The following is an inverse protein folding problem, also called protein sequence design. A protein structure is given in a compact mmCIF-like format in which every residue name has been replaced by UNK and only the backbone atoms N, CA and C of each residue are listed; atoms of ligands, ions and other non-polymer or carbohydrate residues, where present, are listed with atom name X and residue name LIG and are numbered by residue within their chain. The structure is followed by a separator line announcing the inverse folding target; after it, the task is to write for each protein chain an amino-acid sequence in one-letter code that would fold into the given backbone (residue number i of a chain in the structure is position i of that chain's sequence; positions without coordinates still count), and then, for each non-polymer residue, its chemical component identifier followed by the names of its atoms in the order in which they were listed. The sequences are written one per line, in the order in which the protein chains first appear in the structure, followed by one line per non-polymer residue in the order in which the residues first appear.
data_IF_369352140489
#
_entry.id   IF_369352140489
#
_cell.length_a   1.000
_cell.length_b   1.000
_cell.length_c   1.000
_cell.angle_alpha   90.00
_cell.angle_beta   90.00
_cell.angle_gamma   90.00
#
_symmetry.space_group_name_H-M   'P 1'
#
loop_
_entity.id
_entity.type
_entity.pdbx_description
1 polymer ?
#
# COMPACT_ATOMS: atom_id res chain seq x y z
N UNK A 1 -20.80 21.54 -32.95
CA UNK A 1 -20.18 20.01 -32.52
C UNK A 1 -19.76 19.58 -31.41
N UNK A 2 -20.26 18.77 -30.40
CA UNK A 2 -19.89 17.92 -29.43
C UNK A 2 -19.07 17.15 -29.63
N UNK A 3 -17.78 17.32 -28.79
CA UNK A 3 -16.42 16.85 -28.99
C UNK A 3 -16.76 16.46 -26.99
N UNK A 4 -16.63 15.07 -27.08
CA UNK A 4 -16.59 14.15 -25.86
C UNK A 4 -15.36 14.49 -25.31
N UNK A 5 -15.92 14.81 -23.96
CA UNK A 5 -15.27 14.54 -22.45
C UNK A 5 -13.98 13.17 -22.65
N UNK A 6 -13.19 13.36 -22.54
CA UNK A 6 -12.49 12.21 -22.38
C UNK A 6 -12.19 11.91 -20.60
N UNK A 7 -12.81 10.77 -20.13
CA UNK A 7 -12.70 10.60 -18.84
C UNK A 7 -11.32 10.42 -18.04
N UNK A 8 -11.17 11.24 -17.29
CA UNK A 8 -10.16 10.89 -16.67
C UNK A 8 -10.19 9.10 -15.50
N UNK A 9 -9.15 8.63 -16.10
CA UNK A 9 -8.95 7.68 -15.74
C UNK A 9 -7.80 7.90 -14.72
N UNK A 10 -8.49 7.71 -13.56
CA UNK A 10 -8.21 7.99 -12.18
C UNK A 10 -6.80 6.97 -12.02
N UNK A 11 -5.90 6.67 -12.84
CA UNK A 11 -4.32 6.51 -12.29
C UNK A 11 -3.97 7.65 -10.91
N UNK A 12 -3.86 6.63 -10.30
CA UNK A 12 -3.23 7.22 -9.36
C UNK A 12 -1.94 8.36 -9.84
N UNK A 13 -1.75 9.89 -9.53
CA UNK A 13 -0.72 10.69 -10.13
C UNK A 13 0.94 10.05 -9.65
N UNK A 14 0.94 9.60 -9.71
CA UNK A 14 2.98 8.93 -9.85
C UNK A 14 3.86 10.55 -9.17
N UNK A 15 4.55 10.99 -8.27
CA UNK A 15 4.66 12.01 -8.21
C UNK A 15 5.99 11.81 -7.69
N UNK A 16 7.14 12.36 -7.82
CA UNK A 16 8.65 11.78 -7.41
C UNK A 16 8.86 13.29 -6.91
N UNK A 17 9.35 13.65 -5.26
CA UNK A 17 10.40 14.80 -5.00
C UNK A 17 11.63 14.82 -4.94
N UNK A 18 11.59 15.60 -5.59
CA UNK A 18 13.21 16.48 -5.74
C UNK A 18 13.79 16.93 -4.67
N UNK A 19 15.25 15.86 -5.05
CA UNK A 19 16.34 16.12 -3.94
C UNK A 19 16.82 17.42 -3.54
N UNK A 20 16.89 18.19 -4.57
CA UNK A 20 17.56 19.45 -4.10
C UNK A 20 16.48 20.67 -3.56
N UNK A 21 15.58 20.88 -4.38
CA UNK A 21 14.28 21.65 -3.81
C UNK A 21 12.92 21.09 -3.45
N UNK A 22 13.10 19.77 -2.91
CA UNK A 22 12.19 19.51 -1.91
C UNK A 22 10.50 19.42 -2.60
N UNK A 23 10.42 19.82 -3.50
CA UNK A 23 9.14 19.95 -4.85
C UNK A 23 8.78 18.69 -5.22
N UNK A 24 7.55 18.47 -5.65
CA UNK A 24 7.07 17.58 -6.45
C UNK A 24 6.93 17.72 -8.19
N UNK A 25 7.24 16.76 -8.92
CA UNK A 25 8.13 16.88 -9.97
C UNK A 25 7.22 15.36 -10.61
N UNK A 26 6.79 15.24 -11.64
CA UNK A 26 6.98 13.77 -12.64
C UNK A 26 8.23 12.95 -12.31
N UNK A 27 8.07 11.81 -11.94
CA UNK A 27 9.21 10.69 -12.06
C UNK A 27 9.71 10.51 -12.90
N UNK A 28 11.49 10.08 -12.80
CA UNK A 28 11.88 10.13 -14.50
C UNK A 28 11.80 8.48 -14.35
N UNK A 29 12.11 7.82 -15.79
CA UNK A 29 12.23 6.33 -16.01
C UNK A 29 12.63 5.41 -15.27
N UNK A 30 13.77 5.82 -14.33
CA UNK A 30 14.44 5.42 -13.77
C UNK A 30 13.83 4.69 -12.18
N UNK A 31 13.45 6.12 -11.80
CA UNK A 31 12.58 6.01 -10.42
C UNK A 31 11.30 5.31 -10.53
N UNK A 32 10.73 5.77 -11.77
CA UNK A 32 8.86 4.70 -12.32
C UNK A 32 9.41 3.32 -12.33
N UNK A 33 10.81 3.08 -13.03
CA UNK A 33 11.17 2.03 -13.00
C UNK A 33 11.35 0.59 -11.86
N UNK A 34 12.06 1.84 -10.70
CA UNK A 34 12.08 1.49 -9.52
C UNK A 34 10.84 1.23 -8.43
N UNK A 35 10.03 2.12 -8.97
CA UNK A 35 8.59 2.20 -8.56
C UNK A 35 8.27 0.98 -8.19
N UNK A 36 8.00 0.83 -10.08
CA UNK A 36 7.25 -0.58 -10.20
C UNK A 36 8.04 -1.76 -10.11
N UNK A 37 9.37 -1.82 -9.54
CA UNK A 37 10.33 -3.07 -9.35
C UNK A 37 9.61 -3.40 -7.69
N UNK A 38 9.62 -2.51 -6.75
CA UNK A 38 8.50 -2.10 -5.53
C UNK A 38 7.70 -3.03 -4.97
N UNK A 39 6.78 -2.22 -6.23
CA UNK A 39 5.33 -2.80 -6.09
C UNK A 39 5.23 -4.45 -6.38
N UNK A 40 5.97 -4.91 -7.40
CA UNK A 40 5.71 -6.60 -7.64
C UNK A 40 6.26 -7.15 -6.37
N UNK A 41 7.68 -6.70 -5.76
CA UNK A 41 8.19 -7.04 -4.09
C UNK A 41 6.68 -6.28 -3.07
N UNK A 42 5.81 -5.48 -3.18
CA UNK A 42 4.92 -5.17 -1.89
C UNK A 42 3.92 -6.12 -2.55
N UNK A 43 3.18 -6.84 -3.35
CA UNK A 43 2.70 -8.11 -3.65
C UNK A 43 3.16 -8.98 -1.91
N UNK A 44 4.35 -9.25 -1.68
CA UNK A 44 4.94 -10.32 -0.98
C UNK A 44 4.74 -9.31 0.83
N UNK A 45 3.79 -10.69 1.27
CA UNK A 45 3.16 -9.88 2.72
C UNK A 45 4.15 -10.29 3.80
N UNK A 46 5.00 -8.87 4.29
CA UNK A 46 5.84 -9.14 5.00
C UNK A 46 5.47 -9.32 6.54
N UNK A 47 6.17 -10.48 7.36
CA UNK A 47 6.41 -10.82 8.57
C UNK A 47 6.27 -9.57 9.53
N UNK A 48 5.58 -9.52 10.58
CA UNK A 48 5.76 -8.41 11.78
C UNK A 48 6.66 -8.13 12.78
N UNK A 49 6.46 -9.21 12.97
CA UNK A 49 7.90 -9.30 13.75
C UNK A 49 9.73 -9.76 13.44
N UNK A 50 9.75 -10.51 12.50
CA UNK A 50 11.03 -10.80 11.70
C UNK A 50 11.33 -10.22 10.39
N UNK A 51 10.59 -9.38 9.79
CA UNK A 51 10.52 -8.37 8.39
C UNK A 51 10.85 -9.70 7.60
N UNK A 52 10.38 -10.98 7.49
CA UNK A 52 10.76 -11.72 6.78
C UNK A 52 9.46 -11.80 5.34
N UNK A 53 9.98 -11.91 4.25
CA UNK A 53 9.36 -12.01 3.21
C UNK A 53 8.05 -13.49 3.18
N UNK A 54 6.91 -13.08 2.70
CA UNK A 54 6.37 -14.23 3.06
C UNK A 54 6.57 -15.69 3.93
N UNK A 55 6.39 -15.19 5.22
CA UNK A 55 7.20 -16.13 6.10
C UNK A 55 5.97 -17.73 6.30
N UNK A 56 6.87 -18.82 6.72
CA UNK A 56 6.25 -19.83 6.24
C UNK A 56 5.89 -20.37 7.65
N UNK A 57 5.07 -21.46 8.14
CA UNK A 57 4.34 -22.05 9.67
C UNK A 57 5.97 -22.87 9.60
N UNK A 58 6.02 -22.79 11.22
CA UNK A 58 7.30 -23.04 11.48
C UNK A 58 6.69 -24.62 12.58
N UNK A 59 7.16 -25.83 12.55
CA UNK A 59 6.48 -26.68 13.07
C UNK A 59 7.21 -26.53 14.82
N UNK A 60 6.48 -26.65 15.89
CA UNK A 60 6.91 -26.77 17.47
C UNK A 60 6.90 -28.23 17.52
N UNK A 61 8.03 -28.26 19.04
CA UNK A 61 8.52 -29.36 19.51
C UNK A 61 6.64 -30.05 20.14
N UNK A 62 5.96 -29.43 20.52
CA UNK A 62 4.53 -29.65 20.84
C UNK A 62 3.64 -30.04 19.79
N UNK A 63 4.46 -30.16 18.47
CA UNK A 63 3.54 -30.73 17.33
C UNK A 63 2.39 -29.54 16.50
N UNK A 64 2.47 -28.20 17.65
CA UNK A 64 1.67 -27.24 16.95
C UNK A 64 2.56 -26.44 15.45
N UNK A 65 1.52 -26.19 14.83
CA UNK A 65 2.35 -25.03 13.64
C UNK A 65 2.40 -23.47 13.98
N UNK A 66 3.16 -22.44 14.32
CA UNK A 66 3.46 -21.52 14.15
C UNK A 66 3.32 -20.39 13.45
N UNK A 67 2.47 -19.83 12.38
CA UNK A 67 2.61 -18.79 11.27
C UNK A 67 3.14 -17.39 11.83
N UNK A 68 3.59 -16.83 11.84
CA UNK A 68 4.19 -15.17 11.94
C UNK A 68 3.14 -14.81 11.10
N UNK A 69 2.41 -13.52 12.26
CA UNK A 69 1.18 -13.11 11.21
C UNK A 69 2.11 -11.66 10.39
N UNK A 70 1.97 -11.35 9.17
CA UNK A 70 1.74 -10.38 8.23
C UNK A 70 1.23 -8.96 8.49
N UNK A 71 1.71 -8.11 7.66
CA UNK A 71 1.53 -6.27 7.76
C UNK A 71 0.33 -6.72 6.33
N UNK A 72 -0.37 -7.91 5.73
CA UNK A 72 -1.77 -8.17 4.87
C UNK A 72 -2.50 -8.33 5.72
N UNK A 73 -2.19 -9.33 6.98
CA UNK A 73 -2.82 -9.28 8.01
C UNK A 73 -3.52 -8.03 9.14
N UNK A 74 -2.84 -7.42 9.23
CA UNK A 74 -3.06 -5.63 9.83
C UNK A 74 -4.32 -5.14 9.62
N UNK A 75 -4.90 -4.76 10.31
CA UNK A 75 -6.06 -3.86 10.74
C UNK A 75 -5.30 -2.37 10.70
N UNK A 76 -5.99 -1.35 10.12
CA UNK A 76 -6.03 0.26 10.07
C UNK A 76 -7.01 0.54 10.87
N UNK A 77 -6.66 1.54 11.72
CA UNK A 77 -7.23 2.61 12.43
C UNK A 77 -7.63 3.88 11.24
N UNK A 78 -8.08 3.91 10.41
CA UNK A 78 -8.84 5.74 9.67
C UNK A 78 -9.91 6.39 10.39
N UNK A 79 -9.05 7.44 9.81
CA UNK A 79 -10.10 8.67 10.30
C UNK A 79 -10.97 9.08 8.71
N UNK A 80 -12.15 8.84 8.52
CA UNK A 80 -12.80 8.93 7.13
C UNK A 80 -13.54 10.68 7.27
N UNK A 81 -13.00 11.59 6.77
CA UNK A 81 -13.70 13.00 6.60
C UNK A 81 -15.13 12.74 5.83
N UNK A 82 -16.22 13.02 6.37
CA UNK A 82 -17.91 12.97 6.03
C UNK A 82 -17.68 13.91 5.34
N UNK A 83 -18.88 14.70 3.99
CA UNK A 83 -19.49 15.26 3.26
C UNK A 83 -19.54 16.56 4.02
N UNK A 84 -20.20 16.36 4.87
CA UNK A 84 -20.84 17.33 6.59
C UNK A 84 -19.65 17.63 7.31
N UNK A 85 -18.31 17.45 6.92
CA UNK A 85 -16.81 17.75 7.35
C UNK A 85 -16.79 17.34 9.19
N UNK A 86 -17.64 16.45 9.62
CA UNK A 86 -17.10 14.90 10.30
C UNK A 86 -16.47 13.91 10.17
N UNK A 87 -15.57 13.46 11.49
CA UNK A 87 -14.99 12.89 11.78
C UNK A 87 -15.36 11.30 12.04
N UNK A 88 -15.26 10.56 11.51
CA UNK A 88 -15.22 9.12 12.03
C UNK A 88 -14.13 7.93 12.15
N UNK A 89 -14.22 7.70 12.74
CA UNK A 89 -13.47 6.51 13.07
C UNK A 89 -13.82 5.10 12.86
N UNK A 90 -13.09 4.74 11.83
CA UNK A 90 -12.90 3.51 11.15
C UNK A 90 -12.03 2.02 10.89
N UNK A 91 -12.08 1.25 11.84
CA UNK A 91 -11.43 -0.17 11.38
C UNK A 91 -11.72 -0.68 9.64
N UNK A 92 -10.62 -0.65 9.36
CA UNK A 92 -10.35 -1.64 8.10
C UNK A 92 -9.01 -2.26 8.36
N UNK A 93 -9.51 -3.27 7.38
CA UNK A 93 -8.55 -4.81 7.04
C UNK A 93 -7.52 -3.94 5.88
N UNK A 94 -5.99 -4.50 5.90
CA UNK A 94 -4.95 -3.83 4.68
C UNK A 94 -5.78 -4.25 3.88
N UNK A 95 -6.10 -5.40 3.07
CA UNK A 95 -6.66 -5.76 1.91
C UNK A 95 -7.93 -4.99 1.38
N UNK A 96 -8.68 -3.92 2.67
CA UNK A 96 -9.63 -2.94 1.86
C UNK A 96 -8.90 -1.43 1.30
N UNK A 97 -7.54 -1.04 2.11
CA UNK A 97 -6.97 -0.24 1.74
C UNK A 97 -5.78 -0.42 0.43
N UNK A 98 -5.56 -1.35 0.55
CA UNK A 98 -4.46 -2.01 -0.98
C UNK A 98 -5.03 -2.14 -2.13
N UNK A 99 -6.41 -1.62 -2.48
CA UNK A 99 -7.20 -1.71 -3.24
C UNK A 99 -7.89 -0.31 -3.79
#
# INVERSE_FOLDING_TARGET
MLALGTLASAHAQTAARDANTGAWRAPTAAEAAELEALRDKSNLNRGVVTGTLNPKPVRQPDGSDYLESTEGDMNYSVLVVGANGRVARQCVPNATIAN
#
